data_IF_929002629547
#
_entry.id   IF_929002629547
#
_cell.length_a   1.000
_cell.length_b   1.000
_cell.length_c   1.000
_cell.angle_alpha   90.00
_cell.angle_beta   90.00
_cell.angle_gamma   90.00
#
_symmetry.space_group_name_H-M   'P 1'
#
loop_
_entity.id
_entity.type
_entity.pdbx_description
1 polymer ?
#
# COMPACT_ATOMS: atom_id res chain seq x y z
N UNK A 1 11.60 -1.47 12.79
CA UNK A 1 10.69 -0.55 13.50
C UNK A 1 11.88 0.48 12.01
N UNK A 2 10.84 1.00 10.73
CA UNK A 2 11.64 1.92 10.07
C UNK A 2 11.25 3.54 10.36
N UNK A 3 11.97 4.86 9.54
CA UNK A 3 11.41 5.91 10.14
C UNK A 3 11.03 6.51 8.84
N UNK A 4 10.25 7.53 8.99
CA UNK A 4 9.01 8.14 7.74
C UNK A 4 10.09 7.91 6.33
N UNK A 5 11.27 8.48 6.18
CA UNK A 5 11.82 8.48 5.01
C UNK A 5 12.50 7.11 4.42
N UNK A 6 12.78 6.36 5.29
CA UNK A 6 12.94 4.85 4.49
C UNK A 6 11.51 4.31 4.11
N UNK A 7 10.55 4.46 4.39
CA UNK A 7 9.22 3.95 4.39
C UNK A 7 8.73 4.72 2.81
N UNK A 8 9.31 5.97 2.96
CA UNK A 8 8.92 7.17 1.61
C UNK A 8 10.13 6.07 0.55
N UNK A 9 10.95 6.12 0.80
CA UNK A 9 12.26 5.24 -0.42
C UNK A 9 11.78 3.96 -0.50
N UNK A 10 11.56 2.94 0.42
CA UNK A 10 11.11 1.77 0.02
C UNK A 10 9.56 2.15 -0.67
N UNK A 11 8.89 2.80 -0.64
CA UNK A 11 7.71 3.25 -1.41
C UNK A 11 7.78 3.78 -2.84
N UNK A 12 8.71 4.41 -2.58
CA UNK A 12 9.04 5.35 -4.45
C UNK A 12 10.38 4.46 -4.83
N UNK A 13 10.81 3.35 -4.39
CA UNK A 13 11.19 2.30 -5.03
C UNK A 13 10.07 1.46 -6.18
N UNK A 14 9.07 1.86 -5.91
CA UNK A 14 8.25 1.44 -7.15
C UNK A 14 7.83 2.14 -7.91
N UNK A 15 7.84 1.65 -9.46
CA UNK A 15 8.17 2.79 -10.63
C UNK A 15 5.93 2.52 -10.66
N UNK A 16 5.69 1.84 -10.12
CA UNK A 16 3.82 2.09 -10.43
C UNK A 16 3.36 3.13 -9.57
N UNK A 17 3.88 3.25 -8.38
CA UNK A 17 3.62 3.87 -7.46
C UNK A 17 3.49 5.58 -7.72
N UNK A 18 2.94 6.17 -7.68
CA UNK A 18 2.91 7.64 -7.77
C UNK A 18 2.42 8.06 -6.49
N UNK A 19 3.68 8.87 -6.57
CA UNK A 19 3.61 9.81 -4.41
C UNK A 19 2.53 11.24 -4.53
N UNK A 20 1.89 10.95 -3.62
CA UNK A 20 0.67 12.05 -3.89
C UNK A 20 1.35 12.62 -2.38
N UNK A 21 1.93 14.07 -2.12
CA UNK A 21 1.67 14.86 -0.94
C UNK A 21 0.56 14.97 -0.56
N UNK A 22 0.16 14.93 0.68
CA UNK A 22 -1.00 15.84 0.98
C UNK A 22 -0.70 16.34 2.43
N UNK A 23 -2.14 17.05 3.03
CA UNK A 23 -1.49 17.85 4.10
C UNK A 23 -1.07 17.65 5.70
N UNK A 24 -0.31 18.43 5.87
CA UNK A 24 0.06 18.28 7.52
C UNK A 24 1.45 17.21 7.23
N UNK A 25 2.04 17.05 6.12
CA UNK A 25 2.99 16.33 5.96
C UNK A 25 2.99 14.93 5.89
N UNK A 26 1.59 14.79 5.52
CA UNK A 26 1.74 13.34 5.00
C UNK A 26 2.12 12.93 3.65
N UNK A 27 1.93 11.53 3.51
CA UNK A 27 1.89 11.00 1.83
C UNK A 27 1.20 9.79 1.78
N UNK A 28 0.42 9.93 0.59
CA UNK A 28 -0.10 8.86 -0.11
C UNK A 28 1.11 7.72 -1.26
N UNK A 29 0.14 6.76 -1.54
CA UNK A 29 1.07 6.53 -2.81
C UNK A 29 -0.22 5.57 -3.62
N UNK A 30 -0.21 5.89 -4.53
CA UNK A 30 -1.22 5.60 -5.51
C UNK A 30 -1.24 4.55 -6.57
N UNK A 31 -1.57 4.10 -7.51
CA UNK A 31 -1.11 2.89 -8.49
C UNK A 31 -1.89 3.02 -9.18
N UNK A 32 -1.89 3.92 -10.13
CA UNK A 32 -2.15 4.66 -11.21
C UNK A 32 -3.43 3.12 -12.02
N UNK A 33 -2.34 2.14 -12.88
CA UNK A 33 -2.90 1.28 -13.37
C UNK A 33 -3.72 -0.29 -12.64
N UNK A 34 -3.86 0.05 -11.51
CA UNK A 34 -4.95 -0.38 -10.72
C UNK A 34 -6.72 -0.84 -11.55
N UNK A 35 -6.62 -1.95 -11.78
CA UNK A 35 -7.93 -2.40 -12.65
C UNK A 35 -8.75 -2.97 -11.85
N UNK A 36 -8.81 -2.10 -10.60
CA UNK A 36 -9.86 -2.11 -9.26
C UNK A 36 -10.13 -0.49 -9.04
N UNK A 37 -10.99 -0.28 -8.53
CA UNK A 37 -12.08 1.10 -8.17
C UNK A 37 -10.57 1.80 -7.32
N UNK A 38 -10.28 0.95 -6.38
CA UNK A 38 -9.47 1.18 -5.68
C UNK A 38 -7.82 1.28 -5.79
N UNK A 39 -7.15 2.51 -6.00
CA UNK A 39 -5.87 2.91 -6.46
C UNK A 39 -4.98 3.33 -5.46
N UNK A 40 -5.60 3.58 -4.24
CA UNK A 40 -4.53 4.15 -2.66
C UNK A 40 -3.38 2.75 -2.23
N UNK A 41 -2.46 2.67 -2.61
CA UNK A 41 -1.80 1.24 -1.84
C UNK A 41 -1.58 2.10 -0.51
N UNK A 42 -0.47 2.92 -0.66
CA UNK A 42 -0.08 3.75 0.75
C UNK A 42 -0.83 4.76 1.14
N UNK A 43 -1.56 4.83 2.46
CA UNK A 43 -2.45 5.51 2.83
C UNK A 43 -2.02 6.28 4.44
N UNK A 44 -2.27 7.61 4.41
CA UNK A 44 -1.81 8.17 5.48
C UNK A 44 -0.54 8.33 6.27
N UNK A 45 0.41 8.07 5.31
CA UNK A 45 1.87 8.19 5.97
C UNK A 45 1.69 9.24 6.83
N UNK A 46 2.45 9.09 8.08
CA UNK A 46 2.60 9.81 8.66
C UNK A 46 4.24 9.96 8.94
N UNK A 47 5.06 11.35 9.23
CA UNK A 47 6.05 11.24 10.20
C UNK A 47 6.92 11.25 10.90
N UNK A 48 6.10 10.39 12.09
CA UNK A 48 5.52 9.75 13.18
C UNK A 48 5.79 8.46 13.10
N UNK A 49 5.98 7.83 11.39
CA UNK A 49 6.23 6.42 11.33
C UNK A 49 5.23 5.52 11.15
N UNK A 50 4.08 6.62 11.35
CA UNK A 50 2.73 5.65 11.41
C UNK A 50 1.91 5.42 9.86
N UNK A 51 1.30 4.69 9.36
CA UNK A 51 0.58 4.48 8.16
C UNK A 51 -0.15 3.19 7.65
N UNK A 52 -0.33 3.31 6.53
CA UNK A 52 -1.25 1.78 6.25
C UNK A 52 -0.97 1.94 4.51
N UNK A 53 -0.79 0.35 4.76
CA UNK A 53 -1.09 -0.30 3.44
C UNK A 53 -2.32 -0.95 2.96
N UNK A 54 -2.66 -0.95 1.47
CA UNK A 54 -3.92 -1.46 1.47
C UNK A 54 -3.80 -3.21 1.03
N UNK A 55 -4.50 -4.04 1.83
CA UNK A 55 -4.12 -5.10 2.16
C UNK A 55 -5.88 -5.98 1.88
N UNK A 56 -7.02 -5.33 1.57
CA UNK A 56 -8.27 -5.69 1.60
C UNK A 56 -8.55 -6.89 0.69
N UNK A 57 -7.55 -7.40 -0.59
CA UNK A 57 -6.94 -7.98 -1.48
C UNK A 57 -6.37 -9.16 -1.16
N UNK A 58 -5.49 -9.06 -0.13
CA UNK A 58 -4.72 -10.11 0.86
C UNK A 58 -5.21 -10.96 1.56
N UNK A 59 -4.67 -12.36 1.18
CA UNK A 59 -5.34 -13.43 2.74
C UNK A 59 -4.34 -13.51 3.52
N UNK A 60 -4.90 -13.09 5.15
CA UNK A 60 -3.36 -13.53 6.00
C UNK A 60 -3.06 -12.15 6.48
N UNK A 61 -2.85 -11.05 6.01
CA UNK A 61 -3.00 -10.11 6.57
C UNK A 61 -4.20 -9.08 7.35
N UNK A 62 -3.67 -8.20 8.89
CA UNK A 62 -4.87 -7.94 9.36
C UNK A 62 -4.71 -6.89 9.25
N UNK A 63 -6.29 -6.38 8.61
CA UNK A 63 -6.80 -5.12 8.14
C UNK A 63 -7.77 -4.58 8.74
N UNK A 64 -7.87 -2.99 8.36
CA UNK A 64 -9.20 -2.60 9.72
C UNK A 64 -10.37 -2.74 8.22
N UNK A 65 -11.55 -2.35 9.00
CA UNK A 65 -12.79 -2.55 8.10
C UNK A 65 -12.50 -1.79 6.95
N UNK A 66 -11.46 -1.10 6.66
CA UNK A 66 -11.55 -0.16 4.80
C UNK A 66 -10.55 -1.62 4.22
N UNK A 67 -9.91 -2.27 5.02
CA UNK A 67 -9.00 -3.30 3.99
C UNK A 67 -7.60 -2.46 4.16
N UNK A 68 -7.00 -1.61 5.11
CA UNK A 68 -6.12 -1.37 5.00
C UNK A 68 -4.96 -1.98 6.60
N UNK A 69 -3.80 -2.19 6.27
CA UNK A 69 -3.13 -2.67 7.30
C UNK A 69 -2.37 -1.96 7.52
N UNK A 70 -1.63 -1.74 9.07
CA UNK A 70 -1.01 -1.42 9.60
C UNK A 70 0.38 -1.27 9.28
N UNK A 71 1.15 -0.60 8.93
CA UNK A 71 2.76 -0.89 8.59
C UNK A 71 3.80 -0.02 9.67
N UNK A 72 2.78 0.39 10.75
CA UNK A 72 3.89 1.37 12.22
C UNK A 72 4.78 0.00 12.54
N UNK A 73 4.91 -1.24 13.09
CA UNK A 73 5.61 -1.90 13.41
C UNK A 73 6.57 -2.53 12.47
N UNK A 74 6.57 -2.68 10.99
CA UNK A 74 6.88 -3.48 9.85
C UNK A 74 8.28 -3.18 9.91
N UNK A 75 9.06 -4.06 9.41
CA UNK A 75 10.63 -3.49 8.85
C UNK A 75 10.43 -3.81 7.07
N UNK A 76 11.97 -3.54 6.71
CA UNK A 76 12.00 -3.07 5.52
C UNK A 76 11.37 -4.24 4.16
N UNK A 77 11.75 -5.79 4.66
CA UNK A 77 11.56 -6.45 4.28
C UNK A 77 9.69 -6.83 3.71
N UNK A 78 8.89 -6.45 4.87
CA UNK A 78 7.25 -6.64 5.44
C UNK A 78 6.92 -5.77 4.65
N UNK A 79 7.75 -4.05 5.16
CA UNK A 79 6.81 -3.22 3.74
C UNK A 79 6.71 -3.59 2.48
N UNK A 80 7.89 -3.89 2.18
CA UNK A 80 8.26 -4.15 0.44
C UNK A 80 7.44 -5.38 0.15
N UNK A 81 7.53 -6.47 0.46
CA UNK A 81 6.23 -7.85 0.48
C UNK A 81 5.03 -7.22 0.59
N UNK A 82 4.48 -6.27 1.68
CA UNK A 82 3.40 -5.84 1.70
C UNK A 82 2.85 -5.04 0.64
N UNK A 83 3.86 -4.36 -0.14
CA UNK A 83 3.42 -3.07 -1.13
C UNK A 83 3.45 -3.97 -2.30
N UNK A 84 4.28 -4.49 -2.44
CA UNK A 84 4.71 -5.29 -3.45
C UNK A 84 2.94 -6.15 -3.86
N UNK A 85 3.05 -7.02 -3.00
CA UNK A 85 1.51 -7.81 -2.73
C UNK A 85 -0.06 -7.17 -3.05
N UNK A 86 0.59 -5.63 -2.16
CA UNK A 86 -1.13 -4.67 -2.94
C UNK A 86 -0.85 -4.21 -4.07
N UNK A 87 0.19 -3.82 -4.78
CA UNK A 87 0.46 -3.63 -6.06
C UNK A 87 -0.41 -4.91 -6.90
N UNK A 88 0.57 -5.80 -7.09
CA UNK A 88 -0.07 -7.16 -7.65
C UNK A 88 -1.12 -7.77 -7.51
N UNK A 89 -1.91 -7.80 -6.04
CA UNK A 89 -3.45 -7.68 -6.07
C UNK A 89 -4.47 -6.38 -6.37
N UNK A 90 -4.10 -5.54 -7.08
CA UNK A 90 -4.50 -4.23 -8.06
C UNK A 90 -4.24 -4.83 -8.99
N UNK A 91 -3.09 -5.05 -9.64
CA UNK A 91 -2.45 -5.01 -11.03
C UNK A 91 -3.70 -6.48 -11.64
N UNK A 92 -3.77 -7.49 -10.75
CA UNK A 92 -4.44 -8.47 -10.95
C UNK A 92 -6.25 -8.48 -11.18
N UNK A 93 -7.12 -8.91 -12.40
CA UNK A 93 -7.82 -8.43 -12.53
C UNK A 93 -8.98 -9.18 -11.40
N UNK A 94 -9.95 -8.19 -10.97
CA UNK A 94 -10.48 -9.12 -9.63
C UNK A 94 -11.36 -10.50 -10.05
N UNK A 95 -10.86 -11.27 -9.42
CA UNK A 95 -11.23 -12.39 -9.71
C UNK A 95 -12.94 -13.20 -8.99
N UNK A 96 -13.26 -12.21 -10.61
CA UNK A 96 -15.04 -12.80 -10.82
C UNK A 96 -14.50 -14.19 -11.43
N UNK A 97 -15.84 -15.09 -11.08
CA UNK A 97 -15.44 -16.52 -11.52
C UNK A 97 -15.20 -16.69 -13.01
N UNK A 98 -14.01 -17.43 -13.33
CA UNK A 98 -13.35 -18.03 -14.36
C UNK A 98 -15.10 -18.13 -15.58
N UNK A 99 -15.14 -17.51 -16.06
CA UNK A 99 -16.35 -17.92 -17.38
C UNK A 99 -15.63 -18.62 -18.33
N UNK A 100 -16.14 -20.15 -17.88
CA UNK A 100 -15.85 -21.23 -18.62
C UNK A 100 -17.22 -20.69 -19.41
#
# INVERSE_FOLDING_TARGET
MLSFQEKLDILSSFPELTRNDVSMGRVNFHFEGSLHEKKTVGYRLHPNGSGYIYAGLLKGYETDGKGYASIRDLDEKQLRELAAASIESLSAPPSGPARE
#
